data_IF_755341875459
#
_entry.id   IF_755341875459
#
_cell.length_a   1.000
_cell.length_b   1.000
_cell.length_c   1.000
_cell.angle_alpha   90.00
_cell.angle_beta   90.00
_cell.angle_gamma   90.00
#
_symmetry.space_group_name_H-M   'P 1'
#
loop_
_entity.id
_entity.type
_entity.pdbx_description
1 polymer ?
#
# COMPACT_ATOMS: atom_id res chain seq x y z
N UNK A 1 1.86 2.13 10.94
CA UNK A 1 2.15 3.76 11.27
C UNK A 1 4.06 3.84 10.91
N UNK A 2 4.36 3.09 11.44
CA UNK A 2 6.53 2.68 10.93
C UNK A 2 6.65 2.87 9.60
N UNK A 3 5.47 2.22 8.30
CA UNK A 3 5.56 2.80 6.90
C UNK A 3 4.95 3.74 6.74
N UNK A 4 4.08 4.19 6.59
CA UNK A 4 3.91 5.94 6.42
C UNK A 4 4.70 6.99 6.82
N UNK A 5 4.90 6.77 7.71
CA UNK A 5 6.18 7.50 8.58
C UNK A 5 7.77 7.43 7.74
N UNK A 6 8.10 6.07 6.77
CA UNK A 6 9.36 5.92 6.40
C UNK A 6 8.73 6.35 4.83
N UNK A 7 7.25 6.03 4.39
CA UNK A 7 7.15 6.58 3.03
C UNK A 7 6.59 8.38 3.40
N UNK A 8 6.44 8.89 3.95
CA UNK A 8 6.97 10.49 3.89
C UNK A 8 8.26 10.92 4.46
N UNK A 9 9.38 10.02 5.06
CA UNK A 9 10.64 10.86 5.24
C UNK A 9 11.29 10.37 3.66
N UNK A 10 11.03 9.03 3.31
CA UNK A 10 11.52 8.95 1.89
C UNK A 10 10.80 9.68 0.82
N UNK A 11 9.74 10.14 0.50
CA UNK A 11 9.34 11.04 -0.25
C UNK A 11 9.89 12.36 -0.18
N UNK A 12 10.31 12.56 1.12
CA UNK A 12 11.13 14.53 1.43
C UNK A 12 12.31 13.67 0.51
N UNK A 13 13.09 12.78 1.11
CA UNK A 13 14.36 12.52 0.62
C UNK A 13 14.73 12.55 -0.54
N UNK A 14 14.18 11.91 -1.01
CA UNK A 14 13.75 11.20 -2.54
C UNK A 14 13.60 12.57 -3.10
N UNK A 15 13.14 13.82 -2.66
CA UNK A 15 12.83 14.98 -3.97
C UNK A 15 13.68 15.74 -3.87
N UNK A 16 14.31 15.41 -2.38
CA UNK A 16 15.88 16.57 -1.81
C UNK A 16 16.97 15.93 -3.10
N UNK A 17 17.19 15.08 -3.11
CA UNK A 17 18.18 14.06 -3.84
C UNK A 17 18.46 14.44 -5.62
N UNK A 18 16.92 15.06 -5.87
CA UNK A 18 16.75 15.74 -7.36
C UNK A 18 17.42 17.09 -7.50
N UNK A 19 18.69 17.70 -8.31
CA UNK A 19 18.80 18.83 -8.29
C UNK A 19 17.54 19.77 -9.01
N UNK A 20 16.87 19.10 -10.00
CA UNK A 20 15.90 20.03 -10.09
C UNK A 20 14.63 19.99 -9.30
N UNK A 21 13.82 21.13 -9.12
CA UNK A 21 12.72 21.37 -8.13
C UNK A 21 11.23 20.27 -8.17
N UNK A 22 11.14 19.53 -7.76
CA UNK A 22 9.71 18.50 -8.05
C UNK A 22 8.77 19.32 -7.77
N UNK A 23 8.21 20.68 -8.51
CA UNK A 23 7.41 21.78 -8.81
C UNK A 23 6.14 21.02 -7.45
N UNK A 24 5.37 19.83 -7.48
CA UNK A 24 4.25 19.72 -7.07
C UNK A 24 4.81 18.39 -5.58
N UNK A 25 6.29 18.64 -5.20
CA UNK A 25 6.86 17.83 -4.07
C UNK A 25 5.74 18.11 -2.77
N UNK A 26 5.41 19.09 -2.73
CA UNK A 26 4.80 19.72 -1.33
C UNK A 26 3.67 18.72 -1.40
N UNK A 27 2.98 18.86 -2.52
CA UNK A 27 1.52 18.25 -2.71
C UNK A 27 1.34 16.75 -2.16
N UNK A 28 2.41 15.80 -2.89
CA UNK A 28 2.27 14.33 -2.49
C UNK A 28 2.65 14.48 -0.56
N UNK A 29 4.18 14.97 -0.67
CA UNK A 29 4.50 15.09 0.92
C UNK A 29 2.66 15.01 1.63
N UNK A 30 1.94 15.90 1.26
CA UNK A 30 1.04 16.76 2.43
C UNK A 30 0.04 15.80 2.14
N UNK A 31 -0.20 14.83 0.68
CA UNK A 31 -1.24 13.73 0.31
C UNK A 31 -0.57 12.49 1.75
N UNK A 32 1.03 12.15 1.51
CA UNK A 32 0.86 11.57 2.57
C UNK A 32 0.77 11.47 3.93
N UNK A 33 1.14 13.11 4.33
CA UNK A 33 1.16 13.81 5.95
C UNK A 33 -0.69 13.12 6.38
N UNK A 34 -1.48 14.04 5.26
CA UNK A 34 -2.67 13.75 5.48
C UNK A 34 -3.75 12.22 5.60
N UNK A 35 -3.04 11.40 4.67
CA UNK A 35 -3.36 10.12 4.61
C UNK A 35 -2.89 9.16 6.41
N UNK A 36 -1.78 9.76 6.52
CA UNK A 36 -1.10 9.14 7.78
C UNK A 36 -2.26 9.85 9.41
N UNK A 37 -2.46 10.94 8.84
CA UNK A 37 -3.14 11.56 10.37
C UNK A 37 -4.27 10.90 10.13
N UNK A 38 -5.27 10.52 9.05
CA UNK A 38 -6.18 9.96 9.35
C UNK A 38 -6.31 8.39 9.84
N UNK A 39 -5.28 7.84 9.03
CA UNK A 39 -4.66 6.63 9.90
C UNK A 39 -4.10 6.22 11.24
N UNK A 40 -3.81 7.32 11.82
CA UNK A 40 -3.15 7.45 12.75
C UNK A 40 -3.88 7.64 14.79
N UNK A 41 -4.97 7.00 14.58
CA UNK A 41 -5.93 7.26 16.22
C UNK A 41 -6.76 6.47 15.63
N UNK A 42 -7.22 5.40 15.42
CA UNK A 42 -8.37 4.91 15.40
C UNK A 42 -9.51 4.77 14.06
N UNK A 43 -10.88 4.34 14.13
CA UNK A 43 -11.29 4.64 12.99
C UNK A 43 -11.84 5.62 12.43
N UNK A 44 -11.95 6.32 11.24
CA UNK A 44 -12.24 7.47 10.47
C UNK A 44 -13.26 8.25 11.31
N UNK A 45 -12.82 9.94 11.34
CA UNK A 45 -13.86 10.69 12.50
C UNK A 45 -14.33 11.20 11.07
N UNK A 46 -15.81 11.76 11.22
CA UNK A 46 -15.76 12.88 11.00
C UNK A 46 -15.10 14.43 10.59
N UNK A 47 -14.87 14.91 11.91
CA UNK A 47 -14.16 16.34 12.26
C UNK A 47 -12.64 16.21 11.67
N UNK A 48 -12.20 14.83 11.55
CA UNK A 48 -11.11 15.00 10.52
C UNK A 48 -10.92 15.08 9.45
N UNK A 49 -12.34 14.65 8.80
CA UNK A 49 -12.35 15.04 6.88
C UNK A 49 -13.08 15.78 6.91
N UNK A 50 -14.13 17.11 8.42
CA UNK A 50 -14.19 17.95 7.79
C UNK A 50 -12.85 18.85 7.84
N UNK A 51 -12.06 18.85 9.21
CA UNK A 51 -10.58 19.38 9.04
C UNK A 51 -9.81 19.60 7.66
N UNK A 52 -9.99 17.99 6.81
CA UNK A 52 -9.04 18.13 5.71
C UNK A 52 -9.90 18.80 4.48
N UNK A 53 -11.07 18.77 4.35
CA UNK A 53 -12.06 19.05 3.47
C UNK A 53 -11.46 20.98 3.63
N UNK A 54 -11.90 21.14 4.22
CA UNK A 54 -11.67 23.04 4.59
C UNK A 54 -10.16 23.14 4.95
N UNK A 55 -9.15 22.41 4.61
CA UNK A 55 -7.63 22.92 4.40
C UNK A 55 -7.22 22.50 2.94
N UNK A 56 -8.36 22.18 2.35
CA UNK A 56 -8.10 21.82 1.33
C UNK A 56 -8.37 22.83 0.02
N UNK A 57 -6.44 22.76 -0.78
CA UNK A 57 -6.48 23.77 -1.52
C UNK A 57 -6.46 23.08 -3.34
N UNK A 58 -6.66 23.93 -4.32
CA UNK A 58 -6.30 23.70 -5.49
C UNK A 58 -4.70 23.04 -5.43
N UNK A 59 -5.15 21.68 -6.61
CA UNK A 59 -3.72 21.31 -6.34
C UNK A 59 -3.72 20.04 -5.40
N UNK A 60 -4.50 19.85 -4.09
CA UNK A 60 -4.25 19.34 -3.59
C UNK A 60 -4.88 17.74 -4.06
N UNK A 61 -4.16 15.99 -3.85
CA UNK A 61 -4.70 15.18 -3.64
C UNK A 61 -4.79 14.79 -1.88
N UNK A 62 -6.54 14.36 -1.85
CA UNK A 62 -6.58 13.39 -0.59
C UNK A 62 -7.21 11.93 -0.79
N UNK A 63 -6.47 11.42 -0.47
CA UNK A 63 -6.87 9.77 0.16
C UNK A 63 -7.97 9.27 1.26
N UNK A 64 -8.89 9.44 0.82
CA UNK A 64 -9.47 8.18 2.55
C UNK A 64 -9.70 6.60 2.07
N UNK A 65 -8.72 5.73 3.11
CA UNK A 65 -9.39 4.61 2.97
C UNK A 65 -10.19 4.68 3.87
N UNK A 66 -11.14 3.70 2.84
CA UNK A 66 -12.59 3.35 4.27
C UNK A 66 -12.29 1.33 4.35
N UNK A 67 -12.01 1.06 5.48
CA UNK A 67 -11.23 -0.34 5.42
C UNK A 67 -12.70 -1.12 5.97
N UNK A 68 -13.29 -0.96 6.42
CA UNK A 68 -14.60 -1.61 7.09
C UNK A 68 -15.64 -1.97 5.69
N UNK A 69 -15.36 -0.72 4.31
CA UNK A 69 -16.00 -1.17 3.15
C UNK A 69 -14.65 -1.51 1.83
N UNK A 70 -13.79 -1.84 2.72
CA UNK A 70 -12.93 -2.42 1.28
C UNK A 70 -12.71 -1.19 0.04
N UNK A 71 -12.89 -0.07 0.46
CA UNK A 71 -12.77 0.61 -0.48
C UNK A 71 -11.97 1.75 -0.52
N UNK A 72 -11.74 2.60 -1.26
CA UNK A 72 -11.06 4.16 -1.09
C UNK A 72 -11.21 5.10 -2.23
N UNK A 73 -11.46 6.33 -1.16
CA UNK A 73 -11.62 7.37 -2.26
C UNK A 73 -10.50 8.17 -2.39
N UNK A 74 -10.03 8.78 -3.51
CA UNK A 74 -9.20 9.87 -3.79
C UNK A 74 -10.21 10.83 -4.32
N UNK A 75 -10.29 12.32 -3.83
CA UNK A 75 -10.62 13.42 -4.11
C UNK A 75 -8.82 14.37 -4.77
N UNK A 76 -9.14 14.76 -6.04
CA UNK A 76 -8.37 15.79 -6.56
C UNK A 76 -9.14 16.98 -6.54
N UNK A 77 -8.57 18.00 -6.12
CA UNK A 77 -8.68 19.56 -6.16
C UNK A 77 -7.85 19.93 -7.34
N UNK A 78 -9.13 20.81 -8.16
CA UNK A 78 -8.65 21.60 -9.40
C UNK A 78 -8.99 23.12 -9.20
N UNK A 79 -8.73 24.04 -9.75
CA UNK A 79 -9.15 25.34 -9.55
C UNK A 79 -10.51 25.64 -9.74
N UNK A 80 -11.32 25.01 -10.52
CA UNK A 80 -12.66 24.77 -10.94
C UNK A 80 -13.43 23.80 -10.43
N UNK A 81 -12.90 22.80 -10.44
CA UNK A 81 -13.36 21.57 -9.95
C UNK A 81 -12.77 20.63 -8.87
N UNK A 82 -13.78 19.36 -8.89
CA UNK A 82 -13.60 17.98 -7.94
C UNK A 82 -13.33 16.87 -8.78
N UNK A 83 -12.40 16.20 -8.84
CA UNK A 83 -12.40 14.78 -9.22
C UNK A 83 -12.79 13.80 -8.24
N UNK A 84 -14.00 13.52 -8.27
CA UNK A 84 -14.17 12.29 -7.09
C UNK A 84 -13.26 10.72 -7.84
N UNK A 85 -12.62 9.92 -7.26
CA UNK A 85 -12.58 8.67 -7.41
C UNK A 85 -13.02 7.55 -6.07
N UNK A 86 -13.70 6.64 -6.79
CA UNK A 86 -13.72 5.73 -6.08
C UNK A 86 -13.23 4.23 -6.25
N UNK A 87 -12.70 3.25 -5.39
CA UNK A 87 -11.95 1.90 -5.80
C UNK A 87 -12.18 0.91 -4.84
N UNK A 88 -11.93 -0.27 -4.85
CA UNK A 88 -11.97 -1.48 -4.27
C UNK A 88 -10.14 -1.54 -3.59
N UNK A 89 -10.08 -1.55 -2.62
CA UNK A 89 -8.18 -1.95 -1.94
C UNK A 89 -8.35 -3.05 -2.10
N UNK A 90 -8.77 -4.32 -1.87
CA UNK A 90 -8.40 -5.74 -1.87
C UNK A 90 -9.01 -6.35 -2.49
N UNK A 91 -8.61 -7.32 -3.53
CA UNK A 91 -9.54 -8.43 -4.18
C UNK A 91 -10.69 -9.29 -3.08
N UNK A 92 -11.41 -9.67 -3.50
CA UNK A 92 -11.87 -10.80 -3.19
C UNK A 92 -11.13 -12.17 -2.98
N UNK A 93 -10.73 -13.29 -1.83
CA UNK A 93 -10.79 -14.03 -2.03
C UNK A 93 -10.94 -15.09 -2.66
N UNK A 94 -12.35 -15.13 -3.66
CA UNK A 94 -12.47 -15.94 -4.53
C UNK A 94 -11.95 -15.61 -5.47
N UNK A 95 -11.45 -14.04 -5.95
CA UNK A 95 -11.18 -13.94 -7.15
C UNK A 95 -9.88 -14.30 -7.23
N UNK A 96 -8.72 -14.71 -5.83
CA UNK A 96 -7.61 -14.67 -5.71
C UNK A 96 -7.31 -16.06 -6.11
N UNK A 97 -8.15 -16.84 -5.56
CA UNK A 97 -8.10 -18.12 -5.18
C UNK A 97 -8.30 -18.80 -6.80
N UNK A 98 -9.31 -18.47 -7.15
CA UNK A 98 -10.11 -18.85 -8.88
C UNK A 98 -9.34 -18.83 -10.05
N UNK A 99 -8.15 -17.57 -9.77
CA UNK A 99 -7.13 -17.49 -10.62
C UNK A 99 -6.07 -18.36 -10.79
N UNK A 100 -6.65 -19.80 -11.23
CA UNK A 100 -5.51 -20.98 -10.99
C UNK A 100 -4.92 -20.82 -12.30
N UNK A 101 -4.90 -20.29 -13.80
CA UNK A 101 -4.02 -20.10 -14.28
C UNK A 101 -3.64 -18.77 -15.51
N UNK A 102 -4.33 -17.87 -14.21
CA UNK A 102 -3.92 -16.42 -14.98
C UNK A 102 -3.77 -15.07 -14.37
N UNK A 103 -3.48 -14.47 -14.80
CA UNK A 103 -2.41 -13.29 -13.48
C UNK A 103 -4.05 -12.01 -13.56
N UNK A 104 -4.23 -12.26 -12.12
CA UNK A 104 -5.55 -11.22 -11.72
C UNK A 104 -5.32 -9.44 -12.61
N UNK A 105 -5.66 -9.38 -13.30
CA UNK A 105 -5.42 -7.50 -13.56
C UNK A 105 -6.48 -6.98 -12.87
N UNK A 106 -6.28 -5.70 -12.37
CA UNK A 106 -6.93 -5.08 -11.29
C UNK A 106 -6.91 -3.35 -12.41
N UNK A 107 -7.90 -2.54 -12.86
CA UNK A 107 -7.72 -1.64 -13.46
C UNK A 107 -8.69 -0.36 -12.44
N UNK A 108 -8.10 0.38 -12.24
CA UNK A 108 -9.02 1.26 -11.39
C UNK A 108 -8.45 2.32 -11.77
N UNK A 109 -9.07 3.73 -11.37
CA UNK A 109 -10.51 3.57 -10.46
C UNK A 109 -11.47 3.39 -10.88
N UNK A 110 -12.51 2.94 -10.74
CA UNK A 110 -13.94 2.40 -10.85
C UNK A 110 -14.31 3.79 -11.35
N UNK A 111 -15.82 4.32 -11.54
CA UNK A 111 -16.43 5.69 -12.45
C UNK A 111 -15.83 6.89 -11.89
N UNK A 112 -15.28 7.84 -12.52
CA UNK A 112 -15.05 9.06 -11.95
C UNK A 112 -16.01 10.02 -11.93
N UNK A 113 -16.31 11.18 -10.76
CA UNK A 113 -16.88 11.71 -11.32
C UNK A 113 -16.08 13.60 -11.21
N UNK A 114 -16.53 14.22 -11.96
CA UNK A 114 -16.13 15.88 -12.14
C UNK A 114 -17.17 16.24 -11.23
N UNK A 115 -17.12 17.45 -10.11
CA UNK A 115 -17.73 17.77 -9.35
C UNK A 115 -18.07 19.73 -9.42
N UNK A 116 -18.18 20.25 -9.99
CA UNK A 116 -18.05 21.56 -10.16
C UNK A 116 -17.81 22.18 -8.71
N UNK A 117 -16.91 23.38 -8.98
CA UNK A 117 -16.30 24.18 -7.27
C UNK A 117 -17.68 24.65 -6.21
N UNK A 118 -18.64 25.41 -7.44
CA UNK A 118 -19.66 25.57 -6.43
C UNK A 118 -20.11 24.71 -5.74
N UNK A 119 -19.91 23.47 -6.59
CA UNK A 119 -21.05 22.53 -5.30
C UNK A 119 -20.17 21.33 -4.87
N UNK A 120 -18.85 21.40 -4.67
CA UNK A 120 -17.67 20.92 -4.30
C UNK A 120 -16.93 21.58 -3.04
N UNK A 121 -17.57 22.41 -2.93
CA UNK A 121 -17.32 23.65 -1.78
C UNK A 121 -18.67 23.62 -0.65
N UNK A 122 -19.68 23.28 -1.20
CA UNK A 122 -21.03 23.17 -0.73
C UNK A 122 -21.33 22.53 0.42
N UNK A 123 -22.13 23.29 1.37
CA UNK A 123 -22.29 22.21 2.61
C UNK A 123 -22.73 21.22 2.40
N UNK A 124 -23.44 20.82 1.36
CA UNK A 124 -24.27 19.54 1.06
C UNK A 124 -22.96 18.40 0.66
N UNK A 125 -21.83 19.05 0.28
CA UNK A 125 -20.94 18.18 -0.63
C UNK A 125 -20.03 17.37 0.33
N UNK A 126 -19.96 18.44 0.97
CA UNK A 126 -19.13 18.76 3.20
C UNK A 126 -19.23 17.76 3.94
N UNK A 127 -21.17 18.17 3.60
CA UNK A 127 -21.73 16.69 4.74
C UNK A 127 -21.70 15.32 4.25
N UNK A 128 -22.13 15.63 3.02
CA UNK A 128 -21.96 13.37 1.91
C UNK A 128 -20.67 13.41 2.23
N UNK A 129 -19.63 13.94 2.35
CA UNK A 129 -18.13 13.52 2.43
C UNK A 129 -17.53 12.83 3.77
N UNK A 130 -18.28 14.00 4.76
CA UNK A 130 -17.98 13.47 6.31
C UNK A 130 -18.70 12.47 6.79
N UNK A 131 -19.57 11.72 6.15
CA UNK A 131 -20.71 10.59 6.43
C UNK A 131 -19.89 9.52 6.05
N UNK A 132 -18.56 9.65 5.36
CA UNK A 132 -17.85 8.85 5.12
C UNK A 132 -17.50 7.88 6.28
N UNK A 133 -17.00 8.93 7.34
CA UNK A 133 -16.64 8.07 8.50
C UNK A 133 -17.61 7.04 9.38
N UNK A 134 -19.12 7.66 9.22
CA UNK A 134 -20.02 6.42 9.54
C UNK A 134 -19.68 5.02 9.01
N UNK A 135 -19.27 4.94 7.68
CA UNK A 135 -19.48 3.65 6.83
C UNK A 135 -17.83 3.35 6.96
N UNK A 136 -16.62 3.95 7.53
CA UNK A 136 -15.85 3.00 7.93
C UNK A 136 -16.24 2.46 9.31
N UNK A 137 -16.88 1.86 9.88
CA UNK A 137 -17.56 1.14 11.03
C UNK A 137 -17.22 -0.53 10.51
N UNK A 138 -17.11 -1.32 10.94
CA UNK A 138 -17.43 -2.65 10.61
C UNK A 138 -18.78 -3.18 11.08
N UNK A 139 -19.70 -2.84 11.27
CA UNK A 139 -21.18 -3.00 11.55
C UNK A 139 -21.78 -3.35 10.36
N UNK A 140 -21.64 -2.19 9.26
CA UNK A 140 -22.40 -2.10 8.81
C UNK A 140 -22.73 -2.73 7.10
N UNK A 141 -23.35 -4.32 7.72
CA UNK A 141 -23.85 -5.05 7.11
C UNK A 141 -22.95 -5.24 5.53
N UNK A 142 -21.78 -5.14 5.54
CA UNK A 142 -20.70 -5.57 4.47
C UNK A 142 -19.82 -6.63 5.12
N UNK A 143 -19.98 -6.96 6.09
CA UNK A 143 -19.18 -8.59 6.20
C UNK A 143 -20.00 -9.10 5.43
N UNK A 144 -19.15 -10.05 4.87
CA UNK A 144 -18.98 -11.24 3.73
C UNK A 144 -19.69 -11.86 4.60
N UNK A 145 -20.90 -12.66 5.29
CA UNK A 145 -21.40 -13.65 5.51
C UNK A 145 -21.38 -15.00 4.71
N UNK A 146 -20.75 -16.24 4.72
CA UNK A 146 -20.46 -17.44 4.56
C UNK A 146 -22.24 -17.69 5.36
N UNK A 147 -22.72 -18.81 4.22
CA UNK A 147 -23.63 -19.85 4.81
C UNK A 147 -23.35 -21.01 4.89
N UNK A 148 -22.82 -21.35 6.04
CA UNK A 148 -22.35 -22.78 6.15
C UNK A 148 -23.85 -23.42 6.85
N UNK A 149 -24.69 -24.69 6.53
CA UNK A 149 -25.69 -25.11 6.63
C UNK A 149 -25.58 -25.59 8.06
N UNK A 150 -26.06 -25.45 9.17
CA UNK A 150 -26.30 -26.15 10.30
C UNK A 150 -25.33 -25.35 11.21
N UNK A 151 -24.88 -24.73 11.56
CA UNK A 151 -24.22 -23.89 12.92
C UNK A 151 -23.54 -22.61 12.40
N UNK A 152 -24.18 -21.82 13.12
CA UNK A 152 -23.87 -20.17 13.06
C UNK A 152 -22.57 -19.75 13.91
N UNK A 153 -21.87 -19.93 13.05
CA UNK A 153 -20.25 -19.54 13.47
C UNK A 153 -20.03 -18.31 12.30
N UNK A 154 -19.58 -16.94 12.64
CA UNK A 154 -19.33 -16.08 11.84
C UNK A 154 -18.02 -16.17 11.71
N UNK A 155 -17.95 -16.81 10.27
CA UNK A 155 -16.73 -16.98 9.60
C UNK A 155 -16.33 -15.53 9.00
N UNK A 156 -15.75 -15.18 9.88
CA UNK A 156 -14.89 -13.59 8.88
C UNK A 156 -13.84 -13.68 7.70
N UNK A 157 -14.00 -14.45 7.17
CA UNK A 157 -13.17 -15.01 5.95
C UNK A 157 -13.16 -14.29 4.23
N UNK A 158 -13.80 -13.15 4.19
CA UNK A 158 -14.21 -12.56 2.87
C UNK A 158 -13.98 -11.00 2.98
N UNK A 159 -13.48 -10.45 1.99
CA UNK A 159 -13.32 -8.78 1.88
C UNK A 159 -14.60 -8.41 1.76
N UNK A 160 -14.95 -7.10 2.37
CA UNK A 160 -16.15 -6.16 2.46
C UNK A 160 -16.79 -5.70 0.86
N UNK A 161 -17.55 -5.75 0.37
CA UNK A 161 -18.28 -5.84 -1.09
C UNK A 161 -18.29 -3.73 -0.97
N UNK A 162 -17.55 -3.22 -1.97
CA UNK A 162 -17.10 -2.08 -1.89
C UNK A 162 -18.42 -0.99 -2.16
N UNK A 163 -19.58 -1.81 -2.89
CA UNK A 163 -20.33 -1.02 -2.99
C UNK A 163 -21.43 -0.15 -2.61
N UNK A 164 -21.10 -0.22 -1.06
CA UNK A 164 -21.41 1.33 -0.64
C UNK A 164 -20.68 2.63 -0.81
N UNK A 165 -19.36 3.01 -1.48
CA UNK A 165 -18.69 3.28 -1.78
C UNK A 165 -18.55 3.69 -2.98
N UNK A 166 -18.00 2.80 -3.84
CA UNK A 166 -17.83 2.27 -5.33
C UNK A 166 -19.22 3.03 -6.18
N UNK A 167 -20.43 2.76 -5.78
CA UNK A 167 -21.92 2.48 -6.53
C UNK A 167 -22.53 3.63 -5.79
N UNK A 168 -22.73 3.50 -4.08
CA UNK A 168 -23.93 4.08 -3.57
C UNK A 168 -23.64 5.90 -3.05
N UNK A 169 -22.51 5.83 -2.79
CA UNK A 169 -21.76 7.39 -2.21
C UNK A 169 -21.72 7.69 -3.56
N UNK A 170 -20.87 7.17 -4.50
CA UNK A 170 -20.84 7.58 -5.84
C UNK A 170 -22.11 8.22 -6.62
N UNK A 171 -23.00 7.80 -6.34
CA UNK A 171 -24.58 7.65 -7.32
C UNK A 171 -25.00 8.95 -6.48
N UNK A 172 -24.81 9.26 -5.19
CA UNK A 172 -24.98 10.40 -4.46
C UNK A 172 -23.97 11.49 -4.63
N UNK A 173 -23.34 11.40 -4.99
CA UNK A 173 -22.18 12.35 -6.05
C UNK A 173 -22.71 13.07 -7.03
N UNK A 174 -23.27 11.96 -7.70
CA UNK A 174 -23.74 12.39 -9.22
C UNK A 174 -24.65 13.10 -9.36
N UNK A 175 -25.30 13.34 -7.88
CA UNK A 175 -26.79 14.21 -7.79
C UNK A 175 -27.07 15.48 -7.55
N UNK A 176 -25.49 15.79 -7.38
CA UNK A 176 -25.00 17.24 -6.97
C UNK A 176 -24.85 18.09 -8.38
N UNK A 177 -25.48 19.37 -8.13
CA UNK A 177 -25.32 20.57 -9.23
C UNK A 177 -23.94 20.50 -10.17
N UNK A 178 -23.65 20.26 -11.61
CA UNK A 178 -22.90 20.71 -12.04
C UNK A 178 -22.04 19.30 -11.76
N UNK A 179 -22.21 17.61 -11.42
CA UNK A 179 -21.09 16.66 -11.66
C UNK A 179 -21.84 15.80 -13.03
N UNK A 180 -20.89 15.35 -13.37
CA UNK A 180 -20.99 14.63 -14.22
C UNK A 180 -19.67 13.80 -14.45
N UNK A 181 -19.97 12.28 -15.25
CA UNK A 181 -18.72 11.55 -15.36
C UNK A 181 -17.66 12.18 -16.20
N UNK A 182 -16.72 12.00 -15.76
CA UNK A 182 -15.13 12.21 -16.22
C UNK A 182 -14.73 10.46 -16.44
N UNK A 183 -13.92 10.49 -17.91
CA UNK A 183 -13.15 9.23 -18.33
C UNK A 183 -11.41 10.24 -17.23
N UNK A 184 -11.14 8.92 -16.75
CA UNK A 184 -9.92 9.00 -15.80
C UNK A 184 -9.16 7.74 -16.21
N UNK A 185 -8.13 7.88 -16.86
CA UNK A 185 -6.86 7.09 -17.21
C UNK A 185 -7.25 5.87 -16.44
N UNK A 186 -6.86 4.97 -16.35
CA UNK A 186 -7.26 3.64 -15.68
C UNK A 186 -5.88 3.02 -15.50
N UNK A 187 -5.48 3.16 -14.31
CA UNK A 187 -3.96 2.78 -13.71
C UNK A 187 -3.60 1.86 -13.28
N UNK A 188 -2.91 0.36 -12.78
CA UNK A 188 -2.59 -0.60 -11.91
C UNK A 188 -1.97 0.21 -10.88
N UNK A 189 -3.08 0.23 -9.81
CA UNK A 189 -2.83 1.57 -8.46
C UNK A 189 -1.70 1.72 -8.14
N UNK A 190 -0.97 2.68 -7.87
CA UNK A 190 -0.24 3.58 -6.28
C UNK A 190 -0.43 5.00 -6.78
N UNK A 191 -2.09 5.36 -5.44
CA UNK A 191 -1.85 7.18 -5.49
C UNK A 191 -0.93 8.03 -5.81
N UNK A 192 0.08 7.58 -5.74
CA UNK A 192 1.65 8.31 -5.77
C UNK A 192 1.56 8.35 -7.30
N UNK A 193 1.67 7.12 -7.61
CA UNK A 193 1.93 7.27 -8.95
C UNK A 193 0.96 7.77 -9.93
N UNK A 194 -0.77 7.83 -9.77
CA UNK A 194 -1.53 8.55 -10.54
C UNK A 194 -1.82 9.41 -10.23
N UNK A 195 -1.12 10.42 -9.75
CA UNK A 195 -0.43 11.97 -8.59
C UNK A 195 0.74 12.31 -9.45
N UNK A 196 1.61 11.38 -9.53
CA UNK A 196 2.90 12.02 -10.23
C UNK A 196 2.32 12.02 -11.69
N UNK A 197 2.31 10.89 -12.26
CA UNK A 197 1.50 11.11 -13.63
C UNK A 197 0.85 12.04 -14.27
N UNK A 198 -0.16 12.61 -13.33
CA UNK A 198 -0.71 13.98 -13.66
C UNK A 198 0.01 14.98 -13.31
N UNK A 199 0.91 15.55 -12.86
CA UNK A 199 1.66 16.57 -12.15
C UNK A 199 2.55 16.34 -13.58
N UNK A 200 3.63 15.40 -13.90
CA UNK A 200 4.61 15.70 -14.12
C UNK A 200 4.72 14.81 -15.86
N UNK A 201 2.98 14.56 -15.93
CA UNK A 201 2.80 14.13 -17.18
C UNK A 201 3.25 12.23 -17.15
N UNK A 202 2.23 11.52 -18.57
CA UNK A 202 2.02 10.34 -18.08
C UNK A 202 3.86 9.69 -18.19
N UNK A 203 4.38 9.28 -19.38
CA UNK A 203 5.75 9.10 -19.12
C UNK A 203 6.92 9.57 -17.54
N UNK A 204 7.13 10.68 -17.59
CA UNK A 204 8.04 11.18 -16.58
C UNK A 204 7.32 10.47 -15.32
N UNK A 205 5.83 10.92 -15.28
CA UNK A 205 5.46 10.98 -13.82
C UNK A 205 5.65 8.95 -13.47
N UNK A 206 5.55 8.22 -14.45
CA UNK A 206 5.59 6.81 -14.09
C UNK A 206 7.18 6.42 -13.62
N UNK A 207 8.16 7.08 -14.90
CA UNK A 207 9.44 7.06 -14.23
C UNK A 207 9.69 7.44 -12.96
N UNK A 208 9.07 8.60 -12.70
CA UNK A 208 9.32 9.35 -11.15
C UNK A 208 8.95 8.42 -10.20
N UNK A 209 7.63 8.05 -10.60
CA UNK A 209 7.15 6.84 -9.59
C UNK A 209 8.29 5.51 -9.14
N UNK A 210 8.08 4.88 -10.06
CA UNK A 210 9.58 3.61 -10.40
C UNK A 210 10.81 4.33 -9.55
N UNK A 211 11.19 5.28 -9.60
CA UNK A 211 12.01 5.61 -9.26
C UNK A 211 12.33 5.81 -7.35
N UNK A 212 11.02 6.33 -7.08
CA UNK A 212 10.89 6.44 -5.84
C UNK A 212 10.66 5.32 -5.19
N UNK A 213 9.92 4.15 -5.28
CA UNK A 213 9.41 2.66 -4.93
C UNK A 213 10.82 2.16 -5.07
N UNK A 214 11.73 2.30 -6.15
CA UNK A 214 13.40 1.26 -5.71
C UNK A 214 13.94 2.75 -4.71
N UNK A 215 13.68 4.21 -4.47
CA UNK A 215 14.54 5.04 -3.40
C UNK A 215 13.59 3.99 -1.91
N UNK A 216 12.22 4.23 -1.66
CA UNK A 216 11.76 3.73 -0.77
C UNK A 216 11.64 2.19 -0.41
N UNK A 217 12.18 1.11 -1.65
CA UNK A 217 12.99 -0.09 -1.03
C UNK A 217 13.89 -0.11 -0.59
N UNK A 218 15.32 1.09 -1.19
CA UNK A 218 16.38 0.97 -0.17
C UNK A 218 16.40 1.59 0.97
N UNK A 219 15.91 2.58 1.30
CA UNK A 219 15.55 3.46 2.65
C UNK A 219 14.95 1.26 3.75
N UNK A 220 13.63 1.16 3.57
CA UNK A 220 13.18 0.34 3.90
C UNK A 220 14.68 -0.93 4.24
N UNK A 221 15.28 -2.00 3.38
CA UNK A 221 16.35 -2.46 3.82
C UNK A 221 17.75 -1.75 4.59
N UNK A 222 17.83 -0.11 4.70
CA UNK A 222 18.72 -0.03 5.50
C UNK A 222 17.89 0.47 7.04
N UNK A 223 16.76 0.00 7.01
CA UNK A 223 16.21 -0.16 8.21
C UNK A 223 16.84 -1.35 8.87
N UNK A 224 17.15 -0.83 10.86
CA UNK A 224 17.06 -2.33 11.67
C UNK A 224 16.29 -3.58 11.64
N UNK A 225 14.92 -3.10 11.46
CA UNK A 225 13.76 -4.43 11.60
C UNK A 225 14.00 -5.28 10.72
N UNK A 226 14.50 -4.57 9.07
CA UNK A 226 15.05 -5.86 7.95
C UNK A 226 16.40 -6.73 8.75
N UNK A 227 16.61 -6.60 9.85
CA UNK A 227 17.81 -7.56 10.62
C UNK A 227 16.84 -8.98 11.19
N UNK A 228 15.76 -8.79 11.33
CA UNK A 228 15.14 -9.48 12.42
C UNK A 228 13.92 -9.95 11.14
N UNK A 229 14.07 -10.14 9.32
CA UNK A 229 13.17 -10.99 8.86
C UNK A 229 13.66 -12.05 8.43
N UNK A 230 13.33 -13.33 8.12
CA UNK A 230 13.56 -13.90 7.18
C UNK A 230 14.33 -14.23 6.73
N UNK A 231 15.35 -15.04 6.21
CA UNK A 231 16.56 -15.00 5.72
C UNK A 231 16.14 -15.20 3.85
N UNK A 232 15.14 -15.75 3.69
CA UNK A 232 14.17 -16.12 2.77
C UNK A 232 13.80 -14.46 2.18
N UNK A 233 13.15 -14.11 3.12
CA UNK A 233 12.42 -12.38 3.02
C UNK A 233 13.44 -11.76 2.47
N UNK A 234 14.68 -11.53 3.00
CA UNK A 234 15.79 -10.78 2.74
C UNK A 234 16.24 -11.05 1.14
N UNK A 235 16.59 -12.17 0.72
CA UNK A 235 17.16 -12.50 -0.35
C UNK A 235 16.04 -12.20 -1.30
N UNK A 236 15.25 -12.37 -0.88
CA UNK A 236 13.96 -12.46 -2.59
C UNK A 236 13.66 -11.00 -2.38
N UNK A 237 13.83 -10.19 -1.63
CA UNK A 237 13.73 -7.95 -1.64
C UNK A 237 15.09 -8.34 -2.12
N UNK A 238 16.07 -8.49 -1.51
CA UNK A 238 17.61 -8.34 -2.30
C UNK A 238 17.47 -7.89 -4.21
N UNK A 239 17.03 -9.55 -4.31
CA UNK A 239 17.02 -10.08 -5.73
C UNK A 239 15.67 -9.00 -6.77
N UNK A 240 14.57 -8.99 -6.07
CA UNK A 240 13.53 -7.80 -6.92
C UNK A 240 13.80 -6.54 -6.73
N UNK A 241 15.00 -6.32 -6.09
CA UNK A 241 15.25 -4.86 -5.66
C UNK A 241 16.55 -4.60 -7.01
N UNK A 242 17.50 -5.80 -6.92
CA UNK A 242 18.72 -5.88 -8.07
C UNK A 242 17.82 -5.35 -9.23
N UNK A 243 17.01 -6.72 -9.20
CA UNK A 243 16.76 -7.05 -11.01
C UNK A 243 15.66 -5.19 -11.49
N UNK A 244 14.93 -5.29 -10.61
CA UNK A 244 14.20 -4.10 -10.67
C UNK A 244 15.17 -2.81 -11.10
N UNK A 245 16.30 -2.73 -10.39
CA UNK A 245 17.43 -1.93 -10.77
C UNK A 245 17.63 -1.81 -12.19
N UNK A 246 18.18 -2.86 -12.23
CA UNK A 246 18.43 -3.43 -13.98
C UNK A 246 17.89 -2.90 -15.12
N UNK A 247 16.51 -3.37 -14.83
CA UNK A 247 15.23 -3.24 -15.95
C UNK A 247 14.76 -1.63 -16.17
N UNK A 248 15.42 -0.98 -15.01
CA UNK A 248 15.39 0.35 -15.29
C UNK A 248 16.39 1.50 -15.66
N UNK A 249 17.78 0.77 -15.42
CA UNK A 249 18.88 1.54 -15.70
C UNK A 249 18.88 1.00 -17.43
N UNK A 250 18.53 -0.17 -17.96
CA UNK A 250 18.17 -0.59 -19.45
C UNK A 250 17.02 -0.26 -19.80
N UNK A 251 16.15 0.96 -19.30
CA UNK A 251 15.79 2.14 -20.07
C UNK A 251 16.02 3.29 -19.74
N UNK A 252 17.42 3.32 -19.18
CA UNK A 252 17.88 5.02 -19.10
C UNK A 252 17.01 5.96 -18.06
N UNK A 253 16.21 5.31 -17.12
CA UNK A 253 15.14 6.28 -16.05
C UNK A 253 15.76 6.27 -14.99
N UNK A 254 16.85 5.86 -14.69
CA UNK A 254 17.58 5.86 -13.05
C UNK A 254 18.34 6.98 -12.86
N UNK A 255 18.45 7.47 -11.70
CA UNK A 255 19.56 8.89 -12.01
C UNK A 255 20.87 7.78 -11.11
N UNK A 256 22.14 8.68 -11.39
CA UNK A 256 23.33 7.97 -10.73
C UNK A 256 23.27 8.01 -9.47
N UNK A 257 22.82 9.14 -8.56
CA UNK A 257 22.34 8.81 -6.85
C UNK A 257 21.67 7.92 -6.36
N UNK A 258 20.61 7.76 -7.47
CA UNK A 258 19.58 6.70 -7.21
C UNK A 258 20.33 5.48 -7.51
N UNK A 259 21.00 5.10 -8.27
CA UNK A 259 21.82 3.85 -8.29
C UNK A 259 22.94 3.47 -7.32
N UNK A 260 23.48 4.50 -6.85
CA UNK A 260 24.15 4.62 -5.76
C UNK A 260 23.75 4.44 -4.20
N UNK A 261 22.76 4.79 -4.60
CA UNK A 261 22.08 4.29 -2.98
C UNK A 261 21.40 2.75 -3.00
N UNK A 262 20.98 2.41 -4.21
CA UNK A 262 20.19 1.11 -4.04
C UNK A 262 22.03 0.40 -3.92
N UNK A 263 22.81 0.25 -4.96
CA UNK A 263 23.88 -0.54 -4.96
C UNK A 263 24.54 -0.52 -3.63
N UNK A 264 24.78 0.40 -2.47
CA UNK A 264 25.23 0.13 -1.36
C UNK A 264 24.21 -0.07 -0.60
N UNK A 265 22.63 0.22 -0.61
CA UNK A 265 21.49 -0.68 0.14
C UNK A 265 21.73 -2.06 -0.19
N UNK A 266 22.27 -2.87 -1.34
CA UNK A 266 22.20 -4.09 -1.90
C UNK A 266 23.75 -5.00 -1.23
N UNK A 267 24.70 -3.94 -1.14
CA UNK A 267 25.85 -4.65 -0.20
C UNK A 267 25.83 -4.45 1.00
N UNK A 268 25.45 -3.81 1.70
CA UNK A 268 24.63 -3.84 3.18
C UNK A 268 24.27 -5.05 3.14
N UNK A 269 23.20 -5.57 2.80
CA UNK A 269 22.28 -6.78 2.98
C UNK A 269 23.20 -8.04 2.94
N UNK A 270 23.86 -8.12 0.88
CA UNK A 270 24.78 -8.60 0.76
C UNK A 270 25.80 -9.19 2.36
N UNK A 271 26.40 -8.34 3.07
CA UNK A 271 27.30 -8.21 4.01
C UNK A 271 26.73 -9.18 5.70
N UNK A 272 25.45 -8.70 5.28
CA UNK A 272 24.58 -9.29 6.59
C UNK A 272 24.31 -10.62 6.04
N UNK A 273 23.85 -11.24 4.64
CA UNK A 273 23.53 -12.38 4.87
C UNK A 273 24.98 -13.55 4.95
N UNK A 274 26.29 -13.05 4.60
CA UNK A 274 27.44 -13.58 4.50
C UNK A 274 27.52 -14.06 6.31
N UNK A 275 27.78 -13.01 6.92
CA UNK A 275 27.79 -13.01 8.25
C UNK A 275 26.58 -13.84 9.25
N UNK A 276 25.34 -13.73 8.09
CA UNK A 276 24.23 -15.18 8.96
C UNK A 276 24.81 -16.12 8.72
N UNK A 277 25.79 -16.81 7.14
CA UNK A 277 26.04 -17.50 6.69
C UNK A 277 27.23 -18.24 7.57
N UNK A 278 28.22 -17.63 8.03
CA UNK A 278 28.92 -17.35 8.71
C UNK A 278 28.57 -18.53 9.88
N UNK A 279 27.66 -17.97 10.64
CA UNK A 279 27.08 -18.31 12.02
C UNK A 279 26.31 -19.55 11.77
N UNK A 280 25.34 -19.92 10.70
CA UNK A 280 25.40 -21.17 10.39
C UNK A 280 26.49 -21.71 10.29
N UNK A 281 27.12 -22.20 9.21
CA UNK A 281 28.41 -23.03 9.44
C UNK A 281 29.07 -23.12 10.55
N UNK A 282 29.60 -21.94 11.54
CA UNK A 282 30.10 -22.02 12.88
C UNK A 282 29.58 -23.12 13.38
N UNK A 283 28.28 -23.01 13.29
CA UNK A 283 26.97 -23.83 13.94
C UNK A 283 27.05 -25.32 13.76
N UNK A 284 27.00 -25.72 12.46
CA UNK A 284 27.06 -26.79 11.64
C UNK A 284 28.78 -27.68 11.88
N UNK A 285 29.25 -26.79 12.20
CA UNK A 285 30.84 -26.94 12.26
C UNK A 285 30.84 -27.48 13.99
N UNK A 286 30.34 -27.31 14.68
CA UNK A 286 29.87 -27.69 16.20
C UNK A 286 28.85 -28.90 16.16
N UNK A 287 28.28 -29.09 15.25
CA UNK A 287 27.48 -30.08 15.04
C UNK A 287 28.33 -31.49 15.36
N UNK A 288 27.28 -32.99 16.40
CA UNK A 288 27.83 -33.60 16.84
C UNK A 288 28.39 -34.74 15.57
N UNK A 289 29.57 -35.33 16.03
CA UNK A 289 30.43 -36.21 14.90
C UNK A 289 29.27 -37.67 14.44
N UNK A 290 29.13 -37.78 13.37
CA UNK A 290 28.23 -38.39 12.85
C UNK A 290 28.85 -40.21 13.70
N UNK A 291 27.96 -40.63 14.82
CA UNK A 291 28.16 -41.95 15.54
C UNK A 291 26.94 -42.57 14.94
N UNK A 292 26.78 -43.45 14.03
CA UNK A 292 25.55 -44.67 13.94
C UNK A 292 25.31 -45.29 14.85
N UNK A 293 26.24 -45.91 16.01
CA UNK A 293 25.90 -46.07 17.18
C UNK A 293 24.99 -45.93 18.23
N UNK A 294 25.26 -44.13 18.26
CA UNK A 294 23.97 -43.10 19.10
C UNK A 294 22.92 -42.92 18.28
N UNK A 295 22.33 -43.45 17.24
CA UNK A 295 21.71 -42.82 16.25
C UNK A 295 20.01 -44.15 16.60
N UNK A 296 19.05 -42.93 17.70
CA UNK A 296 17.92 -43.84 17.79
C UNK A 296 16.60 -43.16 16.60
N UNK A 297 16.84 -44.18 15.90
CA UNK A 297 15.76 -43.94 14.20
C UNK A 297 14.40 -43.44 15.17
N UNK A 298 14.46 -44.52 16.20
CA UNK A 298 12.54 -44.34 17.02
C UNK A 298 12.49 -42.72 17.55
N UNK A 299 13.75 -42.43 18.47
CA UNK A 299 13.14 -40.95 19.24
C UNK A 299 14.16 -40.16 17.82
N UNK A 300 15.23 -40.13 17.15
CA UNK A 300 15.70 -38.85 16.42
C UNK A 300 14.56 -38.51 15.20
N UNK A 301 13.33 -39.58 14.42
CA UNK A 301 12.66 -39.32 13.74
C UNK A 301 11.25 -38.04 14.94
N UNK A 302 11.51 -38.36 15.54
CA UNK A 302 10.43 -38.07 16.37
C UNK A 302 10.02 -36.52 16.28
N UNK A 303 9.35 -35.82 14.99
CA UNK A 303 9.40 -34.58 15.44
C UNK A 303 8.53 -33.84 16.09
N UNK A 304 8.93 -33.45 17.25
CA UNK A 304 8.47 -32.36 17.90
C UNK A 304 8.68 -31.18 17.76
N UNK A 305 7.24 -30.00 17.92
CA UNK A 305 7.09 -28.98 17.21
C UNK A 305 7.42 -28.60 18.54
N UNK A 306 8.53 -27.68 18.63
CA UNK A 306 9.09 -26.48 19.62
C UNK A 306 8.03 -25.66 19.54
N UNK A 307 6.98 -25.26 20.96
CA UNK A 307 6.31 -24.15 21.01
C UNK A 307 6.84 -22.64 20.91
N UNK A 308 7.68 -22.62 19.43
CA UNK A 308 8.32 -20.92 19.55
C UNK A 308 7.68 -20.23 19.67
N UNK A 309 7.98 -19.03 20.60
CA UNK A 309 6.75 -18.12 21.05
C UNK A 309 6.02 -17.50 19.98
N UNK A 310 5.73 -17.18 18.38
CA UNK A 310 5.47 -17.02 17.41
C UNK A 310 4.38 -17.77 16.47
N UNK A 311 4.51 -18.94 16.93
CA UNK A 311 3.13 -20.10 16.57
C UNK A 311 1.95 -19.86 17.70
N UNK A 312 1.42 -18.96 18.18
CA UNK A 312 0.46 -19.02 18.72
C UNK A 312 -0.94 -19.70 17.28
N UNK A 313 -0.61 -21.09 17.31
CA UNK A 313 -2.43 -21.67 16.84
C UNK A 313 -3.31 -21.77 18.04
N UNK A 314 -4.28 -20.35 17.72
CA UNK A 314 -5.65 -20.20 18.38
C UNK A 314 -6.33 -21.09 17.21
N UNK A 315 -6.60 -22.39 18.03
CA UNK A 315 -7.76 -23.09 17.86
C UNK A 315 -8.99 -22.12 18.43
#
# INVERSE_FOLDING_TARGET
MAVCDLAISSARKFADAYSAPIPQRSKIVKMLINLRDLQSWGPLTESELLKLMTNAVAGDTIVVPIQAQNACVILRRFSNSTIHEAFEIDPPNTAVISSDSERLIRSFPGPALEIADTASTGPKFISHFVCLASMDVPDLHSAASSNKVKTKVMEVHDTADPHFITQFFTAILHGLPGSKPVAVERVEMVAIQTTLTRFEGREHGYALYKCFMLFLFAETMSLDPCRGLPTDLIVCTKDKVARRLRKLSDADIVPEFLARKIMSALEAVNLLLNEGGLRVQKNQALSPHWDPRTLDIAANTRLSLCPSRHLKRTL
#
